data_IF_835714529632
#
_entry.id   IF_835714529632
#
_cell.length_a   1.000
_cell.length_b   1.000
_cell.length_c   1.000
_cell.angle_alpha   90.00
_cell.angle_beta   90.00
_cell.angle_gamma   90.00
#
_symmetry.space_group_name_H-M   'P 1'
#
loop_
_entity.id
_entity.type
_entity.pdbx_description
1 polymer ?
#
# COMPACT_ATOMS: atom_id res chain seq x y z
N UNK A 1 16.19 1.13 -4.38
CA UNK A 1 16.13 0.66 -3.47
C UNK A 1 14.97 -0.70 -3.27
N UNK A 2 15.44 -1.42 -3.53
CA UNK A 2 14.59 -2.44 -4.61
C UNK A 2 14.92 -4.02 -4.14
N UNK A 3 14.82 -4.26 -3.19
CA UNK A 3 14.83 -5.53 -2.29
C UNK A 3 14.05 -6.68 -2.41
N UNK A 4 12.87 -5.90 -3.23
CA UNK A 4 11.69 -7.28 -3.18
C UNK A 4 12.16 -7.82 -5.18
N UNK A 5 13.11 -7.45 -5.52
CA UNK A 5 13.25 -7.85 -6.67
C UNK A 5 13.01 -9.51 -6.72
N UNK A 6 12.30 -10.16 -7.10
CA UNK A 6 11.92 -11.46 -7.18
C UNK A 6 11.06 -11.91 -8.03
N UNK A 7 10.09 -12.83 -7.29
CA UNK A 7 8.54 -13.52 -7.99
C UNK A 7 7.71 -12.80 -7.72
N UNK A 8 7.48 -11.59 -6.18
CA UNK A 8 6.65 -11.03 -6.55
C UNK A 8 6.08 -9.90 -6.49
N UNK A 9 7.54 -9.38 -7.65
CA UNK A 9 7.65 -7.83 -8.57
C UNK A 9 6.30 -7.96 -9.11
N UNK A 10 5.42 -8.95 -10.16
CA UNK A 10 4.18 -9.07 -10.67
C UNK A 10 2.75 -8.57 -9.75
N UNK A 11 3.42 -9.28 -8.70
CA UNK A 11 2.25 -8.91 -7.87
C UNK A 11 2.08 -7.52 -6.50
N UNK A 12 2.96 -6.97 -6.57
CA UNK A 12 3.32 -5.67 -6.21
C UNK A 12 3.25 -4.78 -7.53
N UNK A 13 3.18 -4.69 -8.53
CA UNK A 13 2.96 -4.01 -9.85
C UNK A 13 1.43 -4.09 -9.73
N UNK A 14 0.85 -4.75 -9.41
CA UNK A 14 -0.47 -5.49 -9.64
C UNK A 14 -1.43 -4.25 -8.78
N UNK A 15 -0.79 -4.69 -7.32
CA UNK A 15 -1.49 -4.17 -6.23
C UNK A 15 -1.36 -2.55 -6.10
N UNK A 16 -0.15 -2.06 -6.77
CA UNK A 16 0.50 -0.72 -7.21
C UNK A 16 -0.79 0.01 -8.08
N UNK A 17 -1.17 -0.61 -9.08
CA UNK A 17 -2.26 -0.35 -10.25
C UNK A 17 -3.80 -0.22 -9.42
N UNK A 18 -3.71 -1.33 -8.22
CA UNK A 18 -4.91 -1.59 -8.02
C UNK A 18 -5.47 -0.52 -6.31
N UNK A 19 -4.54 0.33 -5.86
CA UNK A 19 -4.50 0.00 -4.60
C UNK A 19 -6.00 0.44 -3.74
N UNK A 20 -6.74 0.80 -4.67
CA UNK A 20 -8.65 1.31 -3.98
C UNK A 20 -9.53 -0.18 -3.72
N UNK A 21 -9.03 -1.38 -4.92
CA UNK A 21 -9.01 -2.81 -4.87
C UNK A 21 -8.92 -3.02 -2.69
N UNK A 22 -9.85 -3.64 -2.56
CA UNK A 22 -9.24 -4.73 -0.87
C UNK A 22 -8.59 -5.60 -1.05
N UNK A 23 -7.22 -5.42 -1.14
CA UNK A 23 -5.98 -6.06 -1.13
C UNK A 23 -5.98 -7.17 0.29
N UNK A 24 -6.36 -7.82 0.59
CA UNK A 24 -6.39 -8.84 1.34
C UNK A 24 -5.41 -9.58 1.56
N UNK A 25 -4.79 -10.38 2.10
CA UNK A 25 -3.68 -11.44 2.22
C UNK A 25 -3.91 -12.59 1.05
N UNK A 26 -5.56 -12.74 1.83
CA UNK A 26 -6.12 -13.72 0.82
C UNK A 26 -5.53 -13.76 -0.34
N UNK A 27 -6.27 -12.56 -0.86
CA UNK A 27 -6.84 -12.43 -2.46
C UNK A 27 -4.82 -11.99 -3.17
N UNK A 28 -4.14 -11.59 -2.26
CA UNK A 28 -2.99 -11.43 -2.94
C UNK A 28 -1.93 -13.29 -3.20
N UNK A 29 -2.38 -13.59 -2.00
CA UNK A 29 -1.38 -15.52 -1.76
C UNK A 29 -2.57 -16.20 -3.54
N UNK A 30 -3.76 -16.12 -3.83
CA UNK A 30 -5.00 -16.04 -4.74
C UNK A 30 -3.44 -16.20 -5.71
N UNK A 31 -3.86 -14.61 -6.36
CA UNK A 31 -2.78 -13.99 -7.06
C UNK A 31 -1.18 -14.49 -7.51
N UNK A 32 -0.20 -15.08 -6.20
CA UNK A 32 0.50 -16.10 -6.05
C UNK A 32 0.68 -17.30 -6.07
N UNK A 33 -0.47 -17.87 -6.68
CA UNK A 33 -1.05 -19.61 -6.37
C UNK A 33 0.02 -20.00 -5.11
N UNK A 34 -0.91 -19.25 -4.12
CA UNK A 34 -0.03 -19.84 -3.05
C UNK A 34 -0.91 -19.94 -1.47
N UNK A 35 -0.99 -21.09 -0.54
CA UNK A 35 -1.64 -20.49 0.97
C UNK A 35 -1.68 -19.29 1.42
N UNK A 36 -2.52 -18.63 1.79
CA UNK A 36 -2.23 -17.18 2.87
C UNK A 36 -0.83 -17.39 3.72
N UNK A 37 -0.89 -18.39 4.64
CA UNK A 37 0.07 -18.86 5.38
C UNK A 37 1.44 -18.65 4.76
N UNK A 38 1.64 -19.58 4.03
CA UNK A 38 2.77 -19.74 2.92
C UNK A 38 3.17 -17.98 2.14
N UNK A 39 2.03 -17.93 1.63
CA UNK A 39 2.38 -16.27 1.05
C UNK A 39 3.08 -15.09 2.06
N UNK A 40 2.57 -15.40 3.35
CA UNK A 40 2.90 -14.04 4.30
C UNK A 40 4.67 -14.49 5.18
N UNK A 41 4.60 -15.74 4.99
CA UNK A 41 5.89 -16.43 5.51
C UNK A 41 6.98 -15.73 4.49
N UNK A 42 6.59 -16.68 2.88
CA UNK A 42 7.93 -16.54 1.93
C UNK A 42 7.65 -14.78 1.56
N UNK A 43 6.79 -14.17 1.58
CA UNK A 43 6.93 -12.68 1.72
C UNK A 43 7.76 -11.97 2.61
N UNK A 44 7.45 -12.26 3.84
CA UNK A 44 7.84 -11.76 4.93
C UNK A 44 9.84 -12.02 4.74
N UNK A 45 9.77 -13.17 4.56
CA UNK A 45 11.78 -14.12 4.51
C UNK A 45 12.49 -13.22 3.16
N UNK A 46 11.17 -12.65 2.45
CA UNK A 46 12.06 -11.88 0.91
C UNK A 46 12.00 -10.72 0.80
N UNK A 47 10.95 -10.44 1.83
CA UNK A 47 10.43 -8.38 1.56
C UNK A 47 11.20 -7.87 2.74
N UNK A 48 11.12 -8.58 3.85
CA UNK A 48 11.61 -8.35 5.90
C UNK A 48 10.30 -7.62 6.02
N UNK A 49 9.43 -7.47 5.24
CA UNK A 49 8.31 -6.95 5.87
C UNK A 49 6.52 -8.15 5.76
N UNK A 50 5.74 -8.00 6.59
CA UNK A 50 4.71 -8.55 6.12
C UNK A 50 3.75 -8.35 5.29
N UNK A 51 2.97 -8.97 4.40
CA UNK A 51 2.08 -8.42 3.07
C UNK A 51 1.06 -7.30 3.47
N UNK A 52 0.93 -7.55 4.96
CA UNK A 52 -0.36 -5.95 5.79
C UNK A 52 0.83 -5.19 5.26
N UNK A 53 1.41 -4.74 5.88
CA UNK A 53 2.51 -3.24 6.29
C UNK A 53 3.00 -3.00 4.45
N UNK A 54 3.13 -4.23 3.59
CA UNK A 54 3.98 -4.10 2.41
C UNK A 54 2.85 -3.13 1.84
N UNK A 55 1.45 -3.72 1.33
CA UNK A 55 0.36 -3.08 1.19
C UNK A 55 -0.14 -1.79 1.49
N UNK A 56 0.52 -1.52 3.05
CA UNK A 56 0.09 -0.14 3.61
C UNK A 56 1.36 1.20 3.44
N UNK A 57 2.33 0.23 3.01
CA UNK A 57 3.42 1.34 2.40
C UNK A 57 2.80 1.40 0.89
N UNK A 58 2.26 0.80 0.31
CA UNK A 58 2.20 1.23 -1.12
C UNK A 58 1.14 1.87 -1.43
N UNK A 59 -0.07 1.72 -0.23
CA UNK A 59 -0.96 3.04 -0.19
C UNK A 59 -0.98 4.12 0.22
N UNK A 60 0.04 4.01 1.21
CA UNK A 60 0.59 5.13 1.61
C UNK A 60 1.40 5.86 0.80
N UNK A 61 2.49 5.59 -0.27
CA UNK A 61 3.18 5.90 -0.97
C UNK A 61 2.13 6.41 -2.43
N UNK A 62 1.51 5.82 -3.04
CA UNK A 62 0.59 5.85 -3.72
C UNK A 62 -0.42 7.80 -3.46
N UNK A 63 -0.79 7.54 -2.20
CA UNK A 63 -1.83 8.74 -1.36
C UNK A 63 -0.62 9.80 -1.54
N UNK A 64 0.99 9.97 -1.46
CA UNK A 64 1.36 10.50 -1.17
C UNK A 64 1.51 11.19 -2.72
N UNK A 65 2.18 10.43 -3.61
CA UNK A 65 2.37 10.45 -5.35
C UNK A 65 0.99 11.23 -5.79
N UNK A 66 -0.35 11.21 -4.96
CA UNK A 66 -1.67 11.81 -5.73
C UNK A 66 -1.69 13.17 -5.50
N UNK A 67 -1.10 13.24 -3.83
CA UNK A 67 -1.16 14.69 -3.32
C UNK A 67 -0.10 15.29 -3.74
N UNK A 68 1.27 14.83 -4.13
CA UNK A 68 2.20 16.17 -4.80
C UNK A 68 1.65 15.98 -6.16
N UNK A 69 1.06 15.27 -6.78
CA UNK A 69 0.15 15.53 -8.66
C UNK A 69 -0.75 16.15 -7.95
N UNK A 70 -0.97 17.27 -7.00
CA UNK A 70 -2.19 18.01 -6.93
C UNK A 70 -3.61 17.50 -6.57
N UNK A 71 -3.62 16.48 -5.90
CA UNK A 71 -4.98 15.67 -5.40
C UNK A 71 -5.44 16.58 -5.18
N UNK A 72 -6.83 17.14 -5.62
CA UNK A 72 -7.88 18.16 -4.70
C UNK A 72 -8.16 17.72 -3.43
N UNK A 73 -8.61 16.42 -2.67
CA UNK A 73 -9.43 16.22 -1.80
C UNK A 73 -8.47 14.96 -1.24
N UNK A 74 -8.23 15.03 0.06
CA UNK A 74 -7.78 13.50 0.92
C UNK A 74 -8.91 12.75 1.08
N UNK A 75 -10.62 13.32 1.15
CA UNK A 75 -11.06 12.02 1.17
C UNK A 75 -11.33 10.98 -0.18
N UNK A 76 -11.39 11.88 -1.42
CA UNK A 76 -11.18 11.33 -2.80
C UNK A 76 -9.89 10.05 -2.66
N UNK A 77 -8.95 10.76 -1.87
CA UNK A 77 -7.50 9.94 -2.49
C UNK A 77 -7.71 9.16 -1.43
N UNK A 78 -8.12 8.46 0.26
CA UNK A 78 -8.53 7.78 0.67
C UNK A 78 -9.15 7.13 0.26
N UNK A 79 -9.99 6.97 -0.44
CA UNK A 79 -11.62 6.65 -0.94
C UNK A 79 -10.77 5.45 -2.23
N UNK A 80 -9.89 6.01 -3.40
CA UNK A 80 -9.36 5.50 -4.11
C UNK A 80 -8.09 4.59 -3.82
N UNK A 81 -7.52 5.17 -2.72
CA UNK A 81 -6.02 3.74 -2.29
C UNK A 81 -6.30 3.00 -0.93
N UNK A 82 -8.34 3.16 -0.85
CA UNK A 82 -8.90 1.86 0.25
C UNK A 82 -8.62 1.83 1.54
N UNK A 83 -8.68 3.25 1.91
CA UNK A 83 -8.24 3.52 3.36
C UNK A 83 -10.11 3.87 3.70
N UNK A 84 -10.80 4.06 2.96
CA UNK A 84 -11.90 4.24 3.61
C UNK A 84 -12.26 5.94 3.80
N UNK A 85 -11.19 6.19 4.82
CA UNK A 85 -11.52 8.13 5.02
C UNK A 85 -9.90 8.53 5.65
N UNK A 86 -10.44 9.47 5.44
CA UNK A 86 -9.62 10.72 5.85
C UNK A 86 -8.34 10.45 6.91
N UNK A 87 -8.79 10.15 7.70
CA UNK A 87 -8.85 9.84 9.17
C UNK A 87 -7.93 8.81 9.23
N UNK A 88 -8.11 7.72 8.68
CA UNK A 88 -7.76 6.53 8.79
C UNK A 88 -6.23 6.41 8.12
N UNK A 89 -6.83 6.90 6.76
CA UNK A 89 -5.08 7.54 5.82
C UNK A 89 -4.22 8.63 6.88
N UNK A 90 -4.51 9.59 7.40
CA UNK A 90 -3.96 9.92 8.60
C UNK A 90 -3.12 9.29 9.52
N UNK A 91 -3.99 8.55 10.28
CA UNK A 91 -3.53 7.52 11.05
C UNK A 91 -2.25 6.42 10.51
N UNK A 92 -2.46 5.93 9.15
CA UNK A 92 -1.45 4.93 8.80
C UNK A 92 -0.69 5.66 8.36
N UNK A 93 -0.66 6.75 7.82
CA UNK A 93 0.82 8.07 7.47
C UNK A 93 1.18 8.18 8.78
N UNK A 94 0.82 9.09 9.99
CA UNK A 94 1.90 8.90 10.94
C UNK A 94 2.39 7.67 11.29
N UNK A 95 1.84 6.51 11.08
CA UNK A 95 2.29 4.76 11.41
C UNK A 95 3.69 4.51 10.44
N UNK A 96 3.33 5.13 8.84
CA UNK A 96 4.55 4.79 8.54
C UNK A 96 5.48 5.36 8.15
N UNK A 97 4.84 6.95 7.68
CA UNK A 97 5.91 7.50 7.46
C UNK A 97 6.59 8.91 8.65
N UNK A 98 5.63 8.69 9.82
CA UNK A 98 6.05 10.18 10.88
C UNK A 98 5.71 11.37 10.16
N UNK A 99 4.69 11.36 9.11
CA UNK A 99 4.21 12.37 8.73
C UNK A 99 3.06 12.52 8.77
N UNK A 100 2.22 13.88 8.65
CA UNK A 100 0.96 13.78 8.25
C UNK A 100 0.82 14.55 6.58
N UNK A 101 -0.48 13.96 6.00
CA UNK A 101 -1.13 13.90 4.74
C UNK A 101 -0.92 15.60 4.78
N UNK A 102 -1.07 16.21 5.23
CA UNK A 102 -1.42 18.06 5.48
C UNK A 102 -0.25 18.12 4.80
N UNK A 103 0.96 17.76 5.07
CA UNK A 103 2.07 18.10 4.84
C UNK A 103 2.93 18.12 3.51
N UNK A 104 2.35 17.15 2.76
CA UNK A 104 2.93 16.43 1.49
C UNK A 104 1.65 17.52 0.33
N UNK A 105 0.83 18.26 0.33
CA UNK A 105 -0.02 18.93 0.09
C UNK A 105 0.91 19.74 -0.99
N UNK A 106 0.99 19.92 -1.98
CA UNK A 106 1.65 21.03 -2.53
C UNK A 106 0.93 22.14 -2.52
N UNK A 107 1.21 22.89 -2.16
CA UNK A 107 0.29 24.53 -1.90
C UNK A 107 0.18 25.11 -3.32
#
# INVERSE_FOLDING_TARGET
>A
MDCARGRFKPLLDHVRRNLGARHRVSDMAERACMSPRHFARAFQEETGLTPAKAVEKLRVEAARAALESGASSLQRVANECGFGDAENMRRSFVRLLDVPPSLLRAR
#
